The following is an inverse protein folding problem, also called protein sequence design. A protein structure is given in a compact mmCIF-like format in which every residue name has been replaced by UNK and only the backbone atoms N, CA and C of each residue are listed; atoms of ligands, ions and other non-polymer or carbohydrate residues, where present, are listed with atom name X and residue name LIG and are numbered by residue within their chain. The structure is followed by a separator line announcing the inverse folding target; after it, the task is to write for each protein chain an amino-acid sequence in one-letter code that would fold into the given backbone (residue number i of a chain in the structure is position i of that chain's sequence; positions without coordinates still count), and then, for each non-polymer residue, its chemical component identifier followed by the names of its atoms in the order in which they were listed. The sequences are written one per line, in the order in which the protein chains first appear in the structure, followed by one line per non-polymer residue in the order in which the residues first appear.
data_IF_297951812809
#
_entry.id   IF_297951812809
#
_cell.length_a   1.000
_cell.length_b   1.000
_cell.length_c   1.000
_cell.angle_alpha   90.00
_cell.angle_beta   90.00
_cell.angle_gamma   90.00
#
_symmetry.space_group_name_H-M   'P 1'
#
loop_
_entity.id
_entity.type
_entity.pdbx_description
1 polymer ?
#
# COMPACT_ATOMS: atom_id res chain seq x y z
N UNK A 1 19.70 2.02 1.54
CA UNK A 1 19.11 1.09 0.28
C UNK A 1 17.53 2.18 -0.52
N UNK A 2 18.30 1.97 -1.91
CA UNK A 2 17.24 2.35 -2.38
C UNK A 2 15.90 1.51 -2.68
N UNK A 3 14.42 1.69 -2.08
CA UNK A 3 13.67 0.66 -2.34
C UNK A 3 13.47 0.55 -3.87
N UNK A 4 13.27 -1.42 -4.41
CA UNK A 4 13.24 -0.94 -6.11
C UNK A 4 12.14 -0.27 -5.80
N UNK A 5 11.82 0.34 -6.79
CA UNK A 5 10.43 0.75 -7.75
C UNK A 5 9.59 0.15 -7.66
N UNK A 6 8.20 -0.03 -7.08
CA UNK A 6 7.21 -1.11 -7.53
C UNK A 6 7.01 -0.37 -8.59
N UNK A 7 6.77 -1.38 -10.18
CA UNK A 7 6.00 -1.81 -11.06
C UNK A 7 4.42 -0.62 -11.23
N UNK A 8 4.90 -0.42 -12.65
CA UNK A 8 3.17 -0.01 -12.17
C UNK A 8 1.92 -1.19 -12.24
N UNK A 9 0.92 -1.44 -11.67
CA UNK A 9 0.14 -2.69 -11.86
C UNK A 9 -1.30 -1.69 -11.54
N UNK A 10 -2.19 -2.60 -11.94
CA UNK A 10 -3.54 -2.18 -11.81
C UNK A 10 -4.36 -2.90 -10.54
N UNK A 11 -5.26 -2.53 -11.06
CA UNK A 11 -6.48 -2.90 -9.52
C UNK A 11 -7.01 -4.99 -9.94
N UNK A 12 -6.92 -4.60 -11.10
CA UNK A 12 -7.46 -6.57 -11.55
C UNK A 12 -6.33 -7.16 -11.37
N UNK A 13 -5.04 -6.63 -11.45
CA UNK A 13 -3.73 -7.71 -11.68
C UNK A 13 -3.62 -7.78 -9.99
N UNK A 14 -3.78 -6.90 -8.99
CA UNK A 14 -3.95 -6.78 -7.80
C UNK A 14 -4.42 -7.89 -6.88
N UNK A 15 -4.12 -8.96 -6.72
CA UNK A 15 -4.05 -10.14 -5.41
C UNK A 15 -3.82 -9.87 -3.85
N UNK A 16 -4.57 -10.49 -3.46
CA UNK A 16 -4.20 -10.60 -1.89
C UNK A 16 -3.06 -10.71 -1.57
N UNK A 17 -2.37 -12.08 -2.32
CA UNK A 17 -1.06 -13.05 -1.73
C UNK A 17 -0.34 -11.55 -2.56
N UNK A 18 -0.20 -11.13 -3.58
CA UNK A 18 0.69 -10.01 -3.89
C UNK A 18 0.94 -8.78 -2.99
N UNK A 19 -0.19 -8.04 -2.73
CA UNK A 19 -0.56 -6.80 -1.48
C UNK A 19 0.08 -7.44 -0.08
N UNK A 20 -0.10 -8.27 0.57
CA UNK A 20 0.59 -9.06 1.54
C UNK A 20 2.12 -9.58 1.48
N UNK A 21 2.71 -9.64 0.23
CA UNK A 21 4.46 -9.90 -0.11
C UNK A 21 4.79 -8.43 -0.30
N UNK A 22 3.88 -7.32 -0.77
CA UNK A 22 4.34 -5.79 -0.87
C UNK A 22 4.42 -5.32 0.86
N UNK A 23 3.65 -5.70 1.60
CA UNK A 23 3.45 -5.52 3.24
C UNK A 23 4.51 -6.03 3.64
N UNK A 24 4.97 -7.64 3.42
CA UNK A 24 6.24 -8.23 4.04
C UNK A 24 7.41 -7.34 3.50
N UNK A 25 7.47 -6.98 2.41
CA UNK A 25 8.74 -6.42 1.51
C UNK A 25 9.05 -5.05 2.28
N UNK A 26 8.01 -4.53 2.79
CA UNK A 26 8.09 -3.20 4.15
C UNK A 26 7.47 -2.27 3.10
N UNK A 27 6.61 -2.41 1.81
CA UNK A 27 5.94 -1.26 1.42
C UNK A 27 4.63 -0.74 1.96
N UNK A 28 4.53 0.30 2.32
CA UNK A 28 3.04 0.82 2.72
C UNK A 28 1.83 0.65 1.75
N UNK A 29 0.74 0.71 2.01
CA UNK A 29 -0.95 0.74 1.36
C UNK A 29 -0.43 2.03 0.34
N UNK A 30 0.56 2.85 0.81
CA UNK A 30 0.40 4.48 -0.06
C UNK A 30 1.76 4.02 -1.13
N UNK A 31 2.51 3.66 -0.82
CA UNK A 31 3.84 3.00 -1.96
C UNK A 31 2.33 2.11 -3.08
N UNK A 32 1.90 1.51 -2.43
CA UNK A 32 1.16 0.13 -3.67
C UNK A 32 -0.19 1.10 -4.01
N UNK A 33 -0.75 2.00 -3.72
CA UNK A 33 -1.46 3.21 -4.50
C UNK A 33 -1.00 3.40 -4.87
N UNK A 34 0.56 4.39 -5.68
CA UNK A 34 1.12 5.11 -5.73
C UNK A 34 1.28 4.49 -7.32
N UNK A 35 1.74 2.81 -7.04
CA UNK A 35 1.57 1.96 -8.00
C UNK A 35 0.61 2.08 -8.82
N UNK A 36 -0.16 1.51 -8.19
CA UNK A 36 -2.18 1.43 -9.24
C UNK A 36 -2.09 2.82 -9.71
N UNK A 37 -1.99 3.91 -8.81
CA UNK A 37 -2.28 5.17 -9.94
C UNK A 37 -1.34 5.59 -10.86
N UNK A 38 -0.36 4.64 -11.34
CA UNK A 38 0.85 4.76 -12.32
C UNK A 38 0.49 3.14 -13.63
N UNK A 39 -0.19 2.62 -13.03
CA UNK A 39 -0.70 1.22 -14.15
C UNK A 39 -2.15 1.92 -14.59
N UNK A 40 -2.95 2.94 -14.06
CA UNK A 40 -4.02 2.61 -14.26
C UNK A 40 -4.68 4.35 -14.45
N UNK A 41 -5.23 4.43 -15.85
CA UNK A 41 -5.73 6.29 -16.12
C UNK A 41 -6.98 6.49 -15.47
N UNK A 42 -7.16 5.77 -14.16
CA UNK A 42 -8.47 6.31 -13.34
C UNK A 42 -8.25 7.21 -12.58
N UNK A 43 -9.24 7.95 -12.53
CA UNK A 43 -9.15 9.05 -11.38
C UNK A 43 -8.83 8.63 -10.08
N UNK A 44 -7.89 9.48 -9.22
CA UNK A 44 -7.19 9.00 -8.40
C UNK A 44 -8.18 9.31 -6.96
N UNK A 45 -9.61 9.73 -7.41
CA UNK A 45 -10.68 9.14 -6.14
C UNK A 45 -10.89 8.33 -6.46
N UNK A 46 -11.46 7.98 -7.58
CA UNK A 46 -12.58 6.73 -8.05
C UNK A 46 -11.51 5.19 -7.60
N UNK A 47 -10.02 5.15 -7.77
CA UNK A 47 -9.11 4.44 -7.72
C UNK A 47 -8.75 4.45 -5.97
N UNK A 48 -9.07 5.48 -5.16
CA UNK A 48 -8.77 4.82 -3.86
C UNK A 48 -10.04 4.88 -3.31
N UNK A 49 -11.22 4.74 -3.65
CA UNK A 49 -12.52 4.27 -3.21
C UNK A 49 -11.99 2.74 -3.78
N UNK A 50 -12.14 2.00 -4.73
CA UNK A 50 -12.08 1.05 -5.35
C UNK A 50 -10.80 0.19 -4.34
N UNK A 51 -9.77 0.75 -4.34
CA UNK A 51 -8.60 0.32 -3.33
C UNK A 51 -8.94 -0.11 -2.00
N UNK A 52 -9.49 1.21 -1.61
CA UNK A 52 -10.36 0.75 0.17
C UNK A 52 -11.06 -0.24 0.24
N UNK A 53 -12.08 -0.61 -0.77
CA UNK A 53 -13.54 -1.08 -0.70
C UNK A 53 -12.87 -3.01 -1.35
N UNK A 54 -11.87 -2.85 -1.98
CA UNK A 54 -10.84 -4.09 -2.03
C UNK A 54 -10.04 -4.67 -1.01
N UNK A 55 -9.87 -3.53 -0.08
CA UNK A 55 -8.59 -3.75 1.39
C UNK A 55 -10.31 -4.76 2.16
N UNK A 56 -10.73 -3.73 1.91
CA UNK A 56 -11.94 -3.95 2.89
C UNK A 56 -12.71 -5.18 2.41
N UNK A 57 -13.49 -5.57 1.57
CA UNK A 57 -13.47 -6.58 1.23
C UNK A 57 -12.86 -7.97 0.88
N UNK A 58 -11.63 -8.21 0.75
CA UNK A 58 -10.61 -9.05 1.52
C UNK A 58 -9.95 -9.28 2.73
N UNK A 59 -10.69 -8.15 4.00
CA UNK A 59 -10.08 -8.62 4.78
C UNK A 59 -8.58 -8.10 5.68
N UNK A 60 -8.33 -6.94 4.85
CA UNK A 60 -6.68 -7.11 4.67
C UNK A 60 -6.51 -5.09 4.80
N UNK A 61 -7.54 -4.38 5.65
CA UNK A 61 -8.10 -3.04 5.63
C UNK A 61 -7.00 -3.03 6.80
N UNK A 62 -7.34 -3.62 7.39
CA UNK A 62 -6.68 -3.26 9.24
C UNK A 62 -4.99 -4.23 9.02
N UNK A 63 -4.79 -4.89 7.95
CA UNK A 63 -3.63 -5.72 8.06
C UNK A 63 -2.81 -4.35 8.14
N UNK A 64 -1.80 -5.29 9.07
CA UNK A 64 -0.11 -4.14 9.56
C UNK A 64 0.84 -4.75 8.56
N UNK A 65 1.76 -3.73 8.17
CA UNK A 65 2.85 -4.51 7.13
C UNK A 65 3.83 -4.91 8.43
N UNK A 66 4.46 -5.99 7.81
CA UNK A 66 5.07 -7.15 8.63
C UNK A 66 6.55 -6.45 9.49
N UNK A 67 6.63 -5.89 8.32
CA UNK A 67 8.25 -5.04 9.10
C UNK A 67 7.56 -3.41 9.76
N UNK A 68 7.70 -3.29 10.54
CA UNK A 68 7.69 -1.62 11.12
C UNK A 68 8.07 -0.90 10.01
N UNK A 69 6.20 -0.18 9.76
CA UNK A 69 7.11 0.94 8.85
C UNK A 69 7.58 2.09 9.57
N UNK A 70 9.07 2.11 9.39
CA UNK A 70 9.85 2.98 10.13
C UNK A 70 9.15 4.71 10.14
N UNK A 71 7.84 4.86 10.18
CA UNK A 71 7.38 6.27 10.50
C UNK A 71 8.10 6.67 11.43
N UNK A 72 9.33 7.63 10.80
CA UNK A 72 10.05 8.63 12.28
C UNK A 72 8.97 9.90 12.34
N UNK A 73 8.15 9.11 13.42
CA UNK A 73 7.58 10.05 14.50
C UNK A 73 8.28 10.59 15.03
N UNK A 74 8.38 11.87 15.60
CA UNK A 74 9.82 12.39 15.93
C UNK A 74 9.53 11.91 17.73
N UNK A 75 10.69 11.73 18.14
CA UNK A 75 10.55 11.07 19.95
C UNK A 75 9.38 12.34 20.19
N UNK A 76 8.54 11.73 21.21
CA UNK A 76 8.05 12.62 22.40
C UNK A 76 8.34 11.99 23.66
N UNK A 77 9.88 12.22 24.45
CA UNK A 77 10.21 12.29 25.61
C UNK A 77 9.68 13.74 26.21
N UNK A 78 8.12 13.32 26.56
CA UNK A 78 8.06 14.49 27.93
C UNK A 78 8.18 13.72 29.08
N UNK A 79 9.59 14.53 29.79
CA UNK A 79 9.22 14.48 31.90
C UNK A 79 8.32 14.74 32.69
#
# INVERSE_FOLDING_TARGET
MARPVLEAMDMDTLTKGRYVQLLARGYSPKDVFKSLSKGTDMEKERLRKEFDYWRTHNGIKDLKPARPVINRKKKITQD
#
